data_IF_894191597269
#
_entry.id   IF_894191597269
#
_cell.length_a   1.000
_cell.length_b   1.000
_cell.length_c   1.000
_cell.angle_alpha   90.00
_cell.angle_beta   90.00
_cell.angle_gamma   90.00
#
_symmetry.space_group_name_H-M   'P 1'
#
loop_
_entity.id
_entity.type
_entity.pdbx_description
1 polymer ?
#
# COMPACT_ATOMS: atom_id res chain seq x y z
N UNK A 1 -20.06 -20.66 6.47
CA UNK A 1 -19.33 -22.30 7.38
C UNK A 1 -20.60 -23.62 7.39
N UNK A 2 -20.05 -24.32 6.78
CA UNK A 2 -21.24 -25.64 6.76
C UNK A 2 -21.21 -25.92 8.57
N UNK A 3 -22.48 -26.15 8.94
CA UNK A 3 -22.35 -26.24 10.46
C UNK A 3 -22.18 -28.07 10.49
N UNK A 4 -21.52 -27.94 11.43
CA UNK A 4 -20.43 -29.37 11.97
C UNK A 4 -21.53 -29.94 12.65
N UNK A 5 -22.04 -31.40 12.05
CA UNK A 5 -22.92 -32.30 12.50
C UNK A 5 -22.28 -33.31 13.10
N UNK A 6 -22.14 -32.55 14.69
CA UNK A 6 -21.52 -33.22 15.67
C UNK A 6 -22.95 -33.89 16.60
N UNK A 7 -23.81 -34.10 16.10
CA UNK A 7 -25.23 -34.70 16.94
C UNK A 7 -25.73 -36.31 16.83
N UNK A 8 -24.61 -37.19 17.09
CA UNK A 8 -24.82 -38.10 17.47
C UNK A 8 -25.70 -38.77 18.42
N UNK A 9 -26.04 -38.06 19.26
CA UNK A 9 -27.28 -38.89 20.31
C UNK A 9 -28.77 -39.51 19.88
N UNK A 10 -29.30 -39.24 18.68
CA UNK A 10 -30.63 -39.61 17.88
C UNK A 10 -30.00 -41.35 17.39
N UNK A 11 -28.84 -41.26 16.91
CA UNK A 11 -28.65 -42.83 16.29
C UNK A 11 -27.89 -43.50 17.67
N UNK A 12 -26.97 -43.15 18.66
CA UNK A 12 -26.63 -43.87 19.18
C UNK A 12 -28.27 -44.62 20.08
N UNK A 13 -29.01 -43.45 20.56
CA UNK A 13 -30.22 -43.84 21.40
C UNK A 13 -31.26 -44.72 20.76
N UNK A 14 -31.04 -44.65 18.84
CA UNK A 14 -31.94 -45.98 18.25
C UNK A 14 -31.03 -47.36 18.18
N UNK A 15 -29.49 -47.24 18.47
CA UNK A 15 -28.97 -48.40 18.61
C UNK A 15 -29.01 -48.99 19.86
N UNK A 16 -29.17 -48.06 20.92
CA UNK A 16 -29.58 -49.01 22.72
C UNK A 16 -31.02 -49.57 22.56
N UNK A 17 -31.84 -48.83 21.75
CA UNK A 17 -32.95 -48.99 21.57
C UNK A 17 -33.10 -50.41 20.90
N UNK A 18 -32.98 -51.02 19.81
CA UNK A 18 -32.64 -52.44 18.98
C UNK A 18 -31.99 -53.28 20.07
N UNK A 19 -30.92 -53.35 20.60
CA UNK A 19 -30.01 -53.86 21.22
C UNK A 19 -31.61 -54.87 22.59
N UNK A 20 -32.45 -53.92 22.81
CA UNK A 20 -32.90 -53.86 24.33
C UNK A 20 -34.63 -54.54 23.86
N UNK A 21 -34.41 -54.79 22.68
CA UNK A 21 -35.83 -55.11 22.10
C UNK A 21 -35.47 -56.18 21.04
N UNK A 22 -36.71 -57.52 21.13
CA UNK A 22 -36.25 -58.61 20.01
C UNK A 22 -36.70 -58.06 18.50
N UNK A 23 -36.06 -57.34 17.73
CA UNK A 23 -36.04 -56.70 16.85
C UNK A 23 -35.52 -57.39 14.96
N UNK A 24 -35.65 -57.08 14.39
CA UNK A 24 -35.33 -57.46 13.05
C UNK A 24 -33.79 -57.26 12.96
N UNK A 25 -33.02 -58.73 12.56
CA UNK A 25 -31.72 -59.20 12.88
C UNK A 25 -30.97 -58.19 11.89
N UNK A 26 -31.73 -57.16 11.45
CA UNK A 26 -30.85 -56.13 10.20
C UNK A 26 -30.61 -54.92 10.42
N UNK A 27 -31.75 -54.49 11.36
CA UNK A 27 -31.82 -52.84 12.02
C UNK A 27 -30.41 -52.63 12.84
N UNK A 28 -30.04 -53.65 14.04
CA UNK A 28 -28.96 -53.14 14.10
C UNK A 28 -27.57 -53.00 13.55
N UNK A 29 -27.21 -53.90 12.66
CA UNK A 29 -26.05 -53.65 11.97
C UNK A 29 -26.58 -51.89 10.76
N UNK A 30 -27.33 -51.96 10.63
CA UNK A 30 -27.51 -50.95 9.61
C UNK A 30 -27.30 -49.58 10.27
N UNK A 31 -28.06 -49.58 11.31
CA UNK A 31 -27.81 -48.34 12.31
C UNK A 31 -26.52 -48.32 12.77
N UNK A 32 -25.71 -49.23 13.08
CA UNK A 32 -24.31 -49.07 13.45
C UNK A 32 -23.26 -48.91 12.22
N UNK A 33 -23.62 -49.01 10.91
CA UNK A 33 -23.27 -48.69 9.78
C UNK A 33 -23.36 -47.11 9.24
N UNK A 34 -24.75 -46.27 10.11
CA UNK A 34 -25.05 -45.40 9.79
C UNK A 34 -24.28 -44.27 10.30
N UNK A 35 -23.85 -44.75 12.05
CA UNK A 35 -23.05 -44.40 13.00
C UNK A 35 -21.80 -44.02 12.73
N UNK A 36 -21.01 -45.32 11.51
CA UNK A 36 -19.41 -45.13 11.78
C UNK A 36 -19.57 -43.78 10.63
N UNK A 37 -20.52 -43.96 9.43
CA UNK A 37 -20.34 -43.13 8.41
C UNK A 37 -20.43 -41.52 8.61
N UNK A 38 -21.90 -41.27 9.66
CA UNK A 38 -21.45 -39.94 10.17
C UNK A 38 -20.10 -39.89 10.99
N UNK A 39 -19.91 -40.54 12.15
CA UNK A 39 -17.96 -40.23 12.57
C UNK A 39 -17.45 -39.70 11.40
N UNK A 40 -17.13 -40.57 10.57
CA UNK A 40 -16.43 -40.51 9.57
C UNK A 40 -16.30 -39.04 8.78
N UNK A 41 -17.57 -39.10 8.32
CA UNK A 41 -18.16 -37.24 7.91
C UNK A 41 -17.65 -36.73 8.58
N UNK A 42 -18.08 -36.76 10.04
CA UNK A 42 -17.50 -35.72 11.11
C UNK A 42 -16.36 -35.67 11.18
N UNK A 43 -15.42 -36.29 11.23
CA UNK A 43 -13.72 -36.64 11.34
C UNK A 43 -13.02 -35.58 9.93
N UNK A 44 -13.34 -35.88 8.56
CA UNK A 44 -13.46 -34.58 7.15
C UNK A 44 -13.83 -33.67 7.54
N UNK A 45 -14.83 -32.78 8.56
CA UNK A 45 -15.65 -32.21 8.62
C UNK A 45 -14.21 -31.48 9.51
N UNK A 46 -14.31 -31.84 10.86
CA UNK A 46 -12.98 -31.76 11.64
C UNK A 46 -11.70 -31.39 11.01
N UNK A 47 -11.23 -32.18 10.28
CA UNK A 47 -9.99 -32.02 9.20
C UNK A 47 -9.60 -30.88 8.55
N UNK A 48 -11.09 -30.23 8.16
CA UNK A 48 -10.77 -29.03 7.59
C UNK A 48 -11.40 -27.84 8.17
N UNK A 49 -11.08 -28.17 9.40
CA UNK A 49 -11.41 -26.92 10.54
C UNK A 49 -10.14 -25.88 10.44
N UNK A 50 -10.31 -24.51 10.49
CA UNK A 50 -8.78 -23.69 10.02
C UNK A 50 -8.82 -23.42 11.77
N UNK A 51 -7.18 -23.68 11.78
CA UNK A 51 -6.44 -23.68 13.04
C UNK A 51 -6.16 -25.11 13.37
N UNK A 52 -6.79 -26.24 12.84
CA UNK A 52 -6.21 -27.41 14.00
C UNK A 52 -5.11 -27.72 13.56
N UNK A 53 -4.27 -27.46 12.52
CA UNK A 53 -2.89 -27.39 11.66
C UNK A 53 -1.96 -27.01 13.15
N UNK A 54 -2.56 -25.59 13.95
CA UNK A 54 -1.39 -24.99 14.83
C UNK A 54 -1.61 -26.21 16.13
N UNK A 55 -0.32 -26.05 16.55
CA UNK A 55 -0.40 -26.25 18.17
C UNK A 55 -1.55 -25.61 18.93
N UNK A 56 -1.86 -26.00 20.37
CA UNK A 56 -2.14 -25.00 21.51
C UNK A 56 -1.36 -23.53 21.61
N UNK A 57 -0.46 -23.91 21.70
CA UNK A 57 0.73 -22.23 21.83
C UNK A 57 0.76 -21.32 21.01
N UNK A 58 0.35 -22.23 18.96
CA UNK A 58 0.46 -21.34 18.21
C UNK A 58 -0.94 -20.35 17.83
N UNK A 59 -1.86 -21.51 18.16
CA UNK A 59 -3.32 -20.70 18.34
C UNK A 59 -3.54 -19.71 19.38
N UNK A 60 -2.59 -19.75 20.59
CA UNK A 60 -2.52 -18.88 21.75
C UNK A 60 -1.95 -17.47 21.41
N UNK A 61 -0.92 -17.45 20.53
CA UNK A 61 0.02 -16.81 20.30
C UNK A 61 -0.97 -15.83 19.10
N UNK A 62 -1.55 -16.56 17.91
CA UNK A 62 -2.09 -15.83 17.44
C UNK A 62 -3.44 -15.20 17.75
N UNK A 63 -4.20 -15.60 19.01
CA UNK A 63 -5.42 -14.91 19.57
C UNK A 63 -4.41 -13.93 19.88
N UNK A 64 -3.42 -13.71 20.82
CA UNK A 64 -2.66 -12.54 21.48
C UNK A 64 -2.40 -11.47 20.52
N UNK A 65 -1.70 -12.23 19.13
CA UNK A 65 -1.86 -11.32 17.85
C UNK A 65 -2.92 -10.49 17.64
N UNK A 66 -3.99 -10.76 17.12
CA UNK A 66 -5.15 -10.87 17.15
C UNK A 66 -5.79 -9.59 17.87
N UNK A 67 -5.71 -10.01 19.25
CA UNK A 67 -6.17 -9.15 20.12
C UNK A 67 -5.93 -7.80 19.82
N UNK A 68 -4.24 -8.00 20.25
CA UNK A 68 -3.47 -6.56 20.01
C UNK A 68 -3.70 -6.01 18.67
N UNK A 69 -4.02 -6.16 17.56
CA UNK A 69 -4.55 -5.83 16.33
C UNK A 69 -5.70 -4.87 16.90
N UNK A 70 -7.17 -5.66 17.42
CA UNK A 70 -7.85 -5.56 17.18
C UNK A 70 -7.70 -4.04 18.20
N UNK A 71 -7.26 -3.76 19.22
CA UNK A 71 -7.03 -2.64 19.81
C UNK A 71 -6.34 -1.07 19.22
N UNK A 72 -5.78 -2.03 18.57
CA UNK A 72 -4.57 -0.90 17.60
C UNK A 72 -5.95 0.01 16.80
N UNK A 73 -6.48 -1.33 16.15
CA UNK A 73 -7.44 -1.11 15.04
C UNK A 73 -8.34 0.41 15.16
N UNK A 74 -9.42 -0.60 16.56
CA UNK A 74 -9.89 0.15 17.21
C UNK A 74 -9.61 1.61 17.92
N UNK A 75 -8.28 2.47 18.47
CA UNK A 75 -7.88 3.46 18.52
C UNK A 75 -7.89 3.99 17.51
N UNK A 76 -7.36 3.89 16.31
CA UNK A 76 -7.08 4.85 14.72
C UNK A 76 -8.50 4.83 13.98
N UNK A 77 -9.27 4.49 14.38
CA UNK A 77 -10.66 4.13 13.96
C UNK A 77 -11.59 5.69 14.60
N UNK A 78 -11.21 6.02 16.16
CA UNK A 78 -11.58 6.86 16.76
C UNK A 78 -10.67 8.11 16.53
N UNK A 79 -10.10 8.15 15.86
CA UNK A 79 -9.77 9.57 15.21
C UNK A 79 -9.48 10.06 14.12
N UNK A 80 -9.91 11.14 13.92
CA UNK A 80 -10.55 11.78 12.93
C UNK A 80 -9.50 12.10 12.04
N UNK A 81 -9.29 11.95 11.11
CA UNK A 81 -8.33 12.35 9.70
C UNK A 81 -7.94 13.75 9.71
N UNK A 82 -9.45 14.46 10.10
CA UNK A 82 -9.02 15.67 9.60
C UNK A 82 -8.29 16.88 10.47
N UNK A 83 -8.19 15.98 11.91
CA UNK A 83 -7.48 17.13 12.73
C UNK A 83 -5.72 17.17 11.99
N UNK A 84 -5.40 16.11 11.78
CA UNK A 84 -4.36 16.00 11.24
C UNK A 84 -4.02 16.66 9.58
N UNK A 85 -4.98 16.35 8.54
CA UNK A 85 -5.17 17.38 7.45
C UNK A 85 -5.10 18.50 7.61
N UNK A 86 -5.66 19.53 8.99
CA UNK A 86 -5.44 20.74 9.03
C UNK A 86 -4.10 21.23 9.29
N UNK A 87 -3.30 20.53 9.60
CA UNK A 87 -1.91 20.69 10.05
C UNK A 87 -1.09 20.90 8.84
N UNK A 88 -1.37 20.25 7.68
CA UNK A 88 -0.50 20.40 6.65
C UNK A 88 -0.52 21.82 5.94
N UNK A 89 0.94 21.55 5.07
CA UNK A 89 1.77 22.44 4.77
C UNK A 89 1.93 24.01 5.35
N UNK A 90 1.33 24.03 6.84
CA UNK A 90 1.58 24.78 7.45
C UNK A 90 2.42 24.98 8.63
N UNK A 91 2.75 25.91 9.20
CA UNK A 91 3.75 26.35 10.02
C UNK A 91 3.58 26.03 11.38
N UNK A 92 4.00 25.24 11.87
CA UNK A 92 3.25 24.69 13.34
C UNK A 92 4.63 24.99 14.47
N UNK A 93 4.49 24.73 15.65
CA UNK A 93 5.15 24.57 16.86
C UNK A 93 4.74 23.69 17.44
N UNK A 94 5.35 22.42 17.77
CA UNK A 94 5.43 21.41 18.09
C UNK A 94 5.87 21.09 19.43
N UNK A 95 5.12 20.83 20.54
CA UNK A 95 6.17 20.42 22.31
C UNK A 95 6.34 18.80 22.38
N UNK A 96 7.06 18.73 22.74
CA UNK A 96 7.56 17.28 23.13
C UNK A 96 7.21 17.46 24.69
N UNK A 97 7.55 15.94 25.01
CA UNK A 97 6.99 15.30 26.52
C UNK A 97 8.45 15.95 27.46
N UNK A 98 9.10 16.10 26.78
CA UNK A 98 10.22 16.86 27.50
C UNK A 98 10.94 18.06 27.87
N UNK A 99 9.24 18.86 27.06
CA UNK A 99 9.25 19.93 27.27
C UNK A 99 10.26 20.93 25.75
N UNK A 100 10.83 20.26 25.05
CA UNK A 100 11.49 20.86 24.00
C UNK A 100 10.39 21.31 22.74
N UNK A 101 10.79 22.31 22.27
CA UNK A 101 9.78 22.28 20.97
C UNK A 101 10.31 22.72 19.98
N UNK A 102 9.80 22.19 18.52
CA UNK A 102 10.17 21.84 17.44
C UNK A 102 9.01 22.83 16.33
N UNK A 103 9.76 24.43 15.61
CA UNK A 103 9.21 25.16 15.03
C UNK A 103 9.51 24.45 13.49
N UNK A 104 8.48 24.22 12.41
CA UNK A 104 8.94 24.26 11.49
C UNK A 104 7.25 23.91 10.21
N UNK A 105 7.39 23.55 9.01
CA UNK A 105 6.43 23.77 8.21
C UNK A 105 6.32 22.36 8.19
N UNK A 106 5.03 21.28 8.47
CA UNK A 106 4.25 20.09 8.12
C UNK A 106 4.15 19.93 7.06
N UNK A 107 5.13 18.99 6.85
CA UNK A 107 4.73 17.78 5.63
C UNK A 107 4.21 16.60 5.70
N UNK A 108 4.19 15.84 6.93
CA UNK A 108 2.93 14.82 6.71
C UNK A 108 2.68 14.36 8.19
N UNK A 109 1.68 13.84 8.75
CA UNK A 109 1.67 13.38 9.97
C UNK A 109 1.27 12.10 9.55
N UNK A 110 2.02 10.57 9.96
CA UNK A 110 1.64 9.40 10.18
C UNK A 110 0.24 9.27 10.80
N UNK A 111 -0.71 9.01 10.87
CA UNK A 111 -2.00 8.64 11.33
C UNK A 111 -1.83 7.07 12.41
N UNK A 112 -0.80 6.53 12.21
CA UNK A 112 -0.73 5.28 12.93
C UNK A 112 0.14 5.72 14.11
N UNK A 113 1.07 6.21 13.84
CA UNK A 113 2.45 6.75 14.75
C UNK A 113 2.37 8.01 15.37
N UNK A 114 1.53 8.64 14.63
CA UNK A 114 1.39 10.26 14.99
C UNK A 114 2.71 10.78 15.01
N UNK A 115 3.39 10.58 13.94
CA UNK A 115 5.07 11.15 14.08
C UNK A 115 4.72 12.11 12.95
N UNK A 116 5.39 13.04 13.78
CA UNK A 116 5.15 14.25 12.73
C UNK A 116 6.12 15.34 11.88
N UNK A 117 6.57 14.96 10.93
CA UNK A 117 7.23 15.55 9.76
C UNK A 117 7.50 16.78 9.80
N UNK A 118 8.55 17.68 9.90
CA UNK A 118 8.54 19.33 10.16
C UNK A 118 9.88 19.50 8.94
N UNK A 119 9.22 20.21 8.14
CA UNK A 119 10.95 20.86 7.20
C UNK A 119 11.12 22.44 7.63
N UNK A 120 12.27 22.95 7.61
CA UNK A 120 12.60 24.07 7.99
C UNK A 120 13.28 24.63 6.60
N UNK A 121 13.00 25.85 6.72
CA UNK A 121 13.18 26.84 5.43
C UNK A 121 14.58 27.92 5.82
N UNK A 122 15.24 28.00 5.39
CA UNK A 122 15.86 29.04 5.25
C UNK A 122 16.51 30.10 4.41
N UNK A 123 16.53 31.22 4.05
CA UNK A 123 16.53 32.50 3.00
C UNK A 123 18.08 32.32 2.92
N UNK A 124 18.67 32.14 1.88
CA UNK A 124 20.07 32.13 1.71
C UNK A 124 20.54 33.95 1.88
N UNK A 125 21.20 34.48 2.20
CA UNK A 125 22.01 35.62 1.78
C UNK A 125 22.11 35.99 0.88
N UNK A 126 21.13 36.81 -0.27
CA UNK A 126 21.08 37.39 -1.36
C UNK A 126 20.02 36.49 -2.74
N UNK A 127 18.98 35.57 -2.13
CA UNK A 127 18.09 34.87 -2.49
C UNK A 127 16.95 35.51 -1.79
N UNK A 128 16.18 36.02 -2.83
CA UNK A 128 14.47 36.13 -2.66
C UNK A 128 13.86 34.72 -2.04
N UNK A 129 14.41 33.51 -2.30
CA UNK A 129 13.62 31.98 -2.22
C UNK A 129 13.87 31.52 -1.30
N UNK A 130 13.08 30.95 -0.45
CA UNK A 130 13.65 30.25 0.75
C UNK A 130 13.57 28.62 -0.22
N UNK A 131 14.55 27.86 0.78
CA UNK A 131 15.12 26.61 0.17
C UNK A 131 15.19 25.58 1.99
N UNK A 132 14.77 24.33 1.52
CA UNK A 132 14.09 23.76 2.57
C UNK A 132 16.15 23.49 3.12
N UNK A 133 16.38 23.25 4.61
CA UNK A 133 17.60 23.76 5.18
C UNK A 133 17.38 22.47 5.80
N UNK A 134 16.38 22.13 6.41
CA UNK A 134 16.44 20.46 7.57
C UNK A 134 15.34 19.93 7.62
N UNK A 135 15.19 18.73 7.62
CA UNK A 135 13.95 17.63 8.20
C UNK A 135 14.21 17.54 9.60
N UNK A 136 12.95 17.73 10.13
CA UNK A 136 12.94 17.16 11.64
C UNK A 136 11.67 16.01 11.82
N UNK A 137 11.82 14.97 12.54
CA UNK A 137 11.36 13.95 12.79
C UNK A 137 10.77 14.08 13.98
N UNK A 138 9.42 14.35 14.53
CA UNK A 138 8.93 13.78 16.04
C UNK A 138 8.24 13.06 16.01
N UNK A 139 8.73 11.45 16.97
CA UNK A 139 7.83 10.57 17.29
C UNK A 139 6.64 11.05 17.46
N UNK A 140 5.67 10.56 17.43
CA UNK A 140 4.34 10.78 17.99
C UNK A 140 3.84 10.05 19.71
N UNK A 141 4.77 9.29 20.27
CA UNK A 141 4.59 9.27 21.76
C UNK A 141 5.17 10.49 22.45
N UNK A 142 5.80 11.42 21.81
CA UNK A 142 6.67 12.61 22.64
C UNK A 142 6.10 13.62 22.15
N UNK A 143 5.10 13.84 21.19
CA UNK A 143 4.38 15.05 20.80
C UNK A 143 3.14 15.28 21.80
N UNK A 144 3.15 16.20 22.48
CA UNK A 144 2.22 17.10 23.88
C UNK A 144 1.42 17.62 22.66
N UNK A 145 1.64 18.60 22.20
CA UNK A 145 1.13 19.50 21.67
C UNK A 145 1.60 20.24 20.19
N UNK A 146 0.33 20.06 19.25
CA UNK A 146 0.93 20.86 18.17
C UNK A 146 0.15 22.85 17.67
N UNK A 147 0.86 23.77 18.04
CA UNK A 147 0.77 24.96 18.46
C UNK A 147 0.50 25.92 16.65
N UNK A 148 -0.55 26.36 15.98
CA UNK A 148 -0.30 26.64 14.95
C UNK A 148 0.20 28.06 14.67
N UNK A 149 1.21 28.34 13.97
CA UNK A 149 1.73 29.48 13.88
C UNK A 149 1.43 30.56 12.69
N UNK A 150 1.70 29.52 11.46
CA UNK A 150 1.18 30.50 10.20
C UNK A 150 0.59 29.12 9.75
N UNK A 151 -0.71 29.94 9.68
CA UNK A 151 -2.21 29.09 8.56
C UNK A 151 -2.23 29.13 7.22
N UNK A 152 -1.21 30.27 6.40
CA UNK A 152 -1.09 29.85 5.20
C UNK A 152 -0.91 29.14 4.55
N UNK A 153 -1.12 28.27 3.72
CA UNK A 153 -0.85 26.87 3.25
C UNK A 153 0.11 27.05 1.97
N UNK A 154 0.03 28.49 1.07
CA UNK A 154 0.35 28.34 0.19
C UNK A 154 2.05 29.19 -0.20
N UNK A 155 2.17 29.32 1.23
CA UNK A 155 3.63 29.41 1.36
C UNK A 155 4.89 28.62 0.49
N UNK A 156 4.85 27.86 1.08
CA UNK A 156 6.18 26.58 1.15
C UNK A 156 5.23 25.06 -0.19
N UNK A 157 4.06 25.58 -0.37
CA UNK A 157 3.57 24.09 -0.84
C UNK A 157 4.08 23.45 -1.79
N UNK A 158 4.33 24.17 -2.72
CA UNK A 158 5.63 23.91 -4.24
C UNK A 158 6.72 23.33 -3.57
N UNK A 159 7.68 23.84 -1.97
CA UNK A 159 8.68 23.29 -2.29
C UNK A 159 8.78 21.85 -1.24
N UNK A 160 7.83 21.94 -0.43
CA UNK A 160 7.69 20.54 0.03
C UNK A 160 6.86 19.54 -0.60
N UNK A 161 6.09 19.82 -1.46
CA UNK A 161 5.57 19.09 -2.70
C UNK A 161 6.48 18.39 -3.81
N UNK A 162 7.68 19.12 -3.76
CA UNK A 162 9.18 18.72 -4.46
C UNK A 162 10.07 18.26 -3.81
N UNK A 163 9.52 18.08 -2.38
CA UNK A 163 11.21 17.93 -1.44
C UNK A 163 11.66 16.52 -1.51
N UNK A 164 10.89 15.61 -1.95
CA UNK A 164 11.06 14.14 -2.15
C UNK A 164 10.86 13.74 -3.49
N UNK A 165 10.30 14.88 -4.40
CA UNK A 165 10.13 14.52 -5.94
C UNK A 165 11.52 14.65 -7.06
N UNK A 166 12.07 13.40 -7.78
CA UNK A 166 13.61 13.51 -8.24
C UNK A 166 13.46 14.93 -9.23
N UNK A 167 14.58 15.85 -9.00
CA UNK A 167 15.00 16.47 -10.11
C UNK A 167 14.55 16.33 -11.19
N UNK A 168 15.10 15.48 -12.19
CA UNK A 168 14.24 15.18 -13.36
C UNK A 168 12.93 15.54 -13.32
N UNK A 169 12.08 15.18 -12.84
CA UNK A 169 10.64 15.70 -12.40
C UNK A 169 10.01 17.05 -12.82
N UNK A 170 11.08 17.79 -11.88
CA UNK A 170 10.94 19.15 -11.90
C UNK A 170 11.10 19.97 -13.18
N UNK A 171 11.87 19.47 -13.93
CA UNK A 171 11.68 19.87 -15.42
C UNK A 171 10.55 19.78 -16.44
N UNK A 172 10.06 18.92 -15.85
CA UNK A 172 9.28 18.29 -16.73
C UNK A 172 7.76 18.83 -16.48
N UNK A 173 7.80 19.96 -15.40
CA UNK A 173 6.18 20.39 -15.16
C UNK A 173 5.75 21.02 -16.46
N UNK A 174 6.69 21.58 -17.66
CA UNK A 174 5.55 22.31 -18.53
C UNK A 174 4.66 21.18 -19.45
N UNK A 175 3.56 21.95 -19.53
CA UNK A 175 2.68 20.37 -20.58
C UNK A 175 3.37 20.42 -21.93
N UNK A 176 3.96 21.52 -22.21
CA UNK A 176 4.83 21.82 -23.54
C UNK A 176 5.99 21.22 -23.74
N UNK A 177 6.37 20.87 -22.72
CA UNK A 177 7.89 19.67 -22.54
C UNK A 177 7.50 18.44 -22.79
N UNK A 178 6.68 18.25 -21.84
CA UNK A 178 5.84 16.87 -21.76
C UNK A 178 5.77 16.21 -23.05
N UNK A 179 4.85 17.39 -24.05
CA UNK A 179 4.57 17.14 -25.24
C UNK A 179 6.09 17.06 -26.39
N UNK A 180 6.49 18.05 -26.27
CA UNK A 180 7.98 17.51 -26.59
C UNK A 180 9.06 16.54 -26.43
N UNK A 181 8.63 15.98 -25.57
CA UNK A 181 9.84 14.40 -25.14
C UNK A 181 8.64 13.81 -25.18
N UNK A 182 7.13 13.59 -25.43
CA UNK A 182 6.29 12.70 -25.95
C UNK A 182 6.88 12.11 -27.57
N UNK A 183 6.77 13.64 -28.07
CA UNK A 183 7.04 13.67 -29.75
C UNK A 183 9.04 13.03 -30.12
N UNK A 184 9.72 13.57 -29.43
CA UNK A 184 11.19 13.16 -29.44
C UNK A 184 10.99 11.35 -29.13
N UNK A 185 10.49 10.94 -28.17
CA UNK A 185 10.37 9.45 -28.03
C UNK A 185 9.38 8.98 -29.05
N UNK A 186 8.11 9.17 -29.40
CA UNK A 186 7.81 8.49 -30.34
C UNK A 186 8.46 8.52 -31.77
N UNK A 187 9.45 9.68 -32.14
CA UNK A 187 10.02 10.04 -33.58
C UNK A 187 11.17 9.09 -33.44
N UNK A 188 11.68 8.92 -31.87
CA UNK A 188 12.85 7.94 -31.77
C UNK A 188 12.50 6.45 -31.97
N UNK A 189 11.57 6.01 -31.37
CA UNK A 189 10.73 4.63 -32.03
C UNK A 189 10.40 4.33 -33.12
N UNK A 190 9.71 5.65 -33.93
CA UNK A 190 9.67 4.96 -35.34
C UNK A 190 10.95 5.29 -36.04
N UNK A 191 11.85 6.09 -35.60
CA UNK A 191 13.06 5.97 -36.63
C UNK A 191 13.79 4.39 -36.01
N UNK A 192 13.80 3.80 -34.92
CA UNK A 192 13.81 2.68 -34.95
C UNK A 192 13.34 1.62 -35.24
N UNK A 193 12.21 1.33 -36.05
CA UNK A 193 11.15 1.03 -36.56
C UNK A 193 10.31 0.18 -35.90
N UNK A 194 9.98 0.64 -34.73
CA UNK A 194 8.87 0.45 -33.93
C UNK A 194 7.62 1.11 -34.19
N UNK A 195 6.76 0.54 -34.40
CA UNK A 195 5.44 1.25 -35.06
C UNK A 195 4.74 1.74 -33.33
N UNK A 196 4.68 2.94 -33.44
CA UNK A 196 3.99 3.62 -32.38
C UNK A 196 2.41 4.14 -32.18
N UNK A 197 1.84 3.46 -31.58
CA UNK A 197 0.25 4.35 -31.93
C UNK A 197 0.18 5.44 -30.25
N UNK A 198 -0.83 6.39 -30.69
CA UNK A 198 -0.66 7.25 -29.35
C UNK A 198 -2.56 6.75 -29.07
N UNK A 199 -2.41 6.17 -27.84
CA UNK A 199 -3.91 6.37 -27.33
C UNK A 199 -3.55 6.89 -25.60
N UNK A 200 -4.38 8.08 -26.24
CA UNK A 200 -4.18 9.07 -25.23
C UNK A 200 -2.88 10.08 -25.07
N UNK A 201 -2.41 9.95 -23.36
CA UNK A 201 -1.41 10.45 -23.15
C UNK A 201 -0.35 8.99 -22.76
N UNK A 202 -0.72 7.86 -23.37
CA UNK A 202 0.48 6.58 -23.65
C UNK A 202 0.77 6.42 -24.73
N UNK A 203 1.78 6.30 -25.26
CA UNK A 203 2.84 5.52 -26.44
C UNK A 203 2.34 3.98 -26.51
N UNK A 204 1.66 3.55 -27.47
CA UNK A 204 1.68 2.07 -27.76
C UNK A 204 2.76 1.39 -28.51
N UNK A 205 2.97 0.33 -28.50
CA UNK A 205 4.22 -0.09 -29.17
C UNK A 205 3.54 -1.45 -29.76
N UNK A 206 3.33 -1.66 -30.70
CA UNK A 206 3.06 -3.10 -31.04
C UNK A 206 1.83 -3.96 -30.69
N UNK A 207 1.17 -3.35 -29.40
CA UNK A 207 0.55 -3.88 -27.85
C UNK A 207 0.82 -4.31 -26.97
N UNK A 208 2.39 -4.42 -27.39
CA UNK A 208 3.57 -5.18 -26.76
C UNK A 208 3.98 -4.43 -25.29
N UNK A 209 4.49 -3.34 -25.64
CA UNK A 209 4.93 -2.20 -24.89
C UNK A 209 4.12 -0.85 -24.49
N UNK A 210 4.15 -0.27 -23.72
CA UNK A 210 3.14 1.12 -23.36
C UNK A 210 4.75 1.95 -22.67
N UNK A 211 4.66 3.22 -23.23
CA UNK A 211 5.76 4.02 -22.51
C UNK A 211 4.34 5.33 -21.95
N UNK A 212 4.41 5.72 -20.48
CA UNK A 212 3.42 6.39 -20.03
C UNK A 212 4.22 8.10 -19.35
N UNK A 213 3.76 8.93 -19.21
CA UNK A 213 4.17 9.92 -18.95
C UNK A 213 5.32 9.99 -17.58
N UNK A 214 6.15 10.31 -17.52
CA UNK A 214 6.90 11.23 -17.88
C UNK A 214 7.60 11.10 -19.39
N UNK A 215 7.24 9.62 -19.90
CA UNK A 215 8.12 9.25 -20.72
C UNK A 215 9.60 8.84 -20.79
N UNK A 216 9.76 8.60 -19.78
CA UNK A 216 11.39 7.83 -19.54
C UNK A 216 11.70 6.50 -19.77
N UNK A 217 12.93 5.63 -19.79
CA UNK A 217 13.16 4.24 -19.95
C UNK A 217 12.46 3.73 -18.62
N UNK A 218 12.20 4.40 -17.41
CA UNK A 218 11.38 3.82 -16.55
C UNK A 218 9.95 3.89 -16.01
N UNK A 219 9.50 4.04 -16.94
CA UNK A 219 7.93 4.48 -17.14
C UNK A 219 7.62 3.64 -18.81
N UNK A 220 8.10 2.79 -18.43
CA UNK A 220 7.63 1.59 -19.49
C UNK A 220 7.11 0.48 -19.12
N UNK A 221 5.84 -0.17 -19.51
CA UNK A 221 5.50 -0.90 -19.11
C UNK A 221 5.35 -2.14 -20.06
N UNK A 222 5.46 -3.76 -20.20
CA UNK A 222 5.23 -4.26 -20.80
C UNK A 222 5.13 -5.97 -20.02
N UNK A 223 4.14 -6.89 -20.47
CA UNK A 223 4.32 -8.38 -19.94
C UNK A 223 5.66 -8.87 -20.22
N UNK A 224 6.53 -8.96 -21.16
CA UNK A 224 7.52 -9.36 -21.68
C UNK A 224 8.79 -8.90 -21.56
N UNK A 225 9.39 -9.12 -20.30
CA UNK A 225 10.72 -8.64 -19.74
C UNK A 225 12.29 -7.93 -20.67
N UNK A 226 12.01 -9.12 -21.65
CA UNK A 226 12.83 -9.09 -22.94
C UNK A 226 12.34 -7.92 -23.49
N UNK A 227 11.01 -7.44 -24.11
CA UNK A 227 10.64 -6.35 -24.55
C UNK A 227 10.62 -5.22 -23.99
N UNK A 228 10.49 -5.69 -22.97
CA UNK A 228 10.45 -4.40 -21.74
C UNK A 228 11.90 -3.45 -21.62
N UNK A 229 13.11 -4.90 -21.28
CA UNK A 229 14.92 -4.42 -21.32
C UNK A 229 15.28 -3.57 -23.07
N UNK A 230 14.30 -3.93 -24.04
CA UNK A 230 15.20 -3.69 -25.34
C UNK A 230 14.35 -2.22 -25.43
N UNK A 231 12.95 -1.79 -24.89
CA UNK A 231 12.46 -0.40 -25.08
C UNK A 231 13.02 0.78 -24.26
N UNK A 232 13.22 -0.11 -23.00
CA UNK A 232 14.17 0.85 -21.98
C UNK A 232 15.68 1.08 -22.50
N UNK A 233 16.01 -0.04 -23.17
CA UNK A 233 17.57 0.32 -23.77
C UNK A 233 17.55 1.50 -25.16
N UNK A 234 16.25 1.23 -25.77
CA UNK A 234 16.42 2.45 -26.91
C UNK A 234 15.96 3.35 -26.30
N UNK A 235 15.10 3.99 -25.63
CA UNK A 235 15.17 5.08 -24.41
C UNK A 235 16.27 6.01 -24.43
N UNK A 236 16.67 4.61 -23.28
CA UNK A 236 18.23 5.34 -22.69
C UNK A 236 19.01 5.68 -23.55
N UNK A 237 18.98 5.23 -24.89
CA UNK A 237 20.12 5.81 -26.14
C UNK A 237 19.38 6.97 -26.83
N UNK A 238 18.42 7.58 -26.40
CA UNK A 238 17.90 8.98 -27.22
C UNK A 238 19.18 10.04 -27.27
N UNK A 239 19.81 10.29 -28.47
CA UNK A 239 20.48 11.94 -28.36
C UNK A 239 20.50 12.63 -27.72
N UNK A 240 21.12 12.90 -26.74
CA UNK A 240 20.81 14.08 -25.92
C UNK A 240 21.73 15.21 -26.94
N UNK A 241 20.40 16.29 -27.81
CA UNK A 241 20.51 17.41 -28.32
C UNK A 241 21.71 18.38 -27.66
N UNK A 242 22.84 18.07 -27.66
CA UNK A 242 24.02 19.56 -26.87
C UNK A 242 23.76 20.55 -27.93
N UNK A 243 23.27 21.38 -27.13
CA UNK A 243 23.49 23.39 -27.79
C UNK A 243 24.64 23.67 -28.01
N UNK A 244 25.67 22.57 -28.93
CA UNK A 244 27.05 23.38 -28.84
C UNK A 244 27.43 22.79 -30.44
N UNK A 245 26.84 23.66 -31.29
CA UNK A 245 27.66 24.13 -32.73
C UNK A 245 26.65 25.04 -33.30
N UNK A 246 27.15 26.22 -33.05
CA UNK A 246 27.31 27.18 -33.62
C UNK A 246 28.79 27.06 -34.51
N UNK A 247 29.12 27.07 -36.13
CA UNK A 247 30.30 27.82 -36.85
C UNK A 247 30.03 28.51 -37.39
#
# INVERSE_FOLDING_TARGET
MEELDVNFLPIVYEILKSCSVEKDPYELPQKVAELKAKLQLAKEQIAKLPGIDYSKEEQERQLELLRQQLVIKTELLKKDPSEFMNHLHKEVCVTADDGTTHKGWVYTIDPVSQSVVLVQFATPEGSDTATPSRLEVIMGHAVVNITMVNSQTDTYKKELDRLFRPKLMEELSGREELEKRKEKVRSWLAMNRMPVTVAGEVLNISDAAFVEPPYEAENCRSTNEIILGRIQGLIKNIPKTDDSAEC
#
